data_IF_820321326483
#
_entry.id   IF_820321326483
#
_cell.length_a   1.000
_cell.length_b   1.000
_cell.length_c   1.000
_cell.angle_alpha   90.00
_cell.angle_beta   90.00
_cell.angle_gamma   90.00
#
_symmetry.space_group_name_H-M   'P 1'
#
loop_
_entity.id
_entity.type
_entity.pdbx_description
1 polymer ?
#
# COMPACT_ATOMS: atom_id res chain seq x y z
N UNK A 1 2.45 2.40 -25.27
CA UNK A 1 1.88 2.01 -24.01
C UNK A 1 2.89 2.83 -22.84
N UNK A 2 2.23 3.82 -21.93
CA UNK A 2 3.36 4.17 -20.66
C UNK A 2 2.38 5.00 -19.72
N UNK A 3 1.14 5.57 -20.85
CA UNK A 3 0.60 7.13 -19.77
C UNK A 3 -0.25 6.26 -18.35
N UNK A 4 -1.08 4.97 -19.09
CA UNK A 4 -1.93 4.70 -17.72
C UNK A 4 -0.88 4.21 -16.78
N UNK A 5 0.02 3.38 -16.80
CA UNK A 5 1.09 3.10 -15.51
C UNK A 5 1.07 4.20 -14.66
N UNK A 6 1.63 5.07 -15.46
CA UNK A 6 1.96 6.15 -14.64
C UNK A 6 1.26 6.87 -13.63
N UNK A 7 -0.48 7.26 -14.32
CA UNK A 7 -1.58 7.79 -13.58
C UNK A 7 -1.48 7.31 -12.42
N UNK A 8 -1.70 5.74 -12.26
CA UNK A 8 -1.97 4.37 -11.49
C UNK A 8 -0.78 4.78 -10.46
N UNK A 9 0.40 5.34 -10.45
CA UNK A 9 1.30 5.24 -9.69
C UNK A 9 1.02 6.14 -8.38
N UNK A 10 0.44 7.63 -9.41
CA UNK A 10 0.50 8.85 -8.53
C UNK A 10 -0.81 9.09 -8.06
N UNK A 11 -1.88 8.01 -8.63
CA UNK A 11 -3.36 8.00 -7.53
C UNK A 11 -2.81 7.62 -6.02
N UNK A 12 -2.29 5.86 -6.50
CA UNK A 12 -1.93 5.52 -5.14
C UNK A 12 -0.73 6.10 -4.20
N UNK A 13 0.25 7.18 -4.86
CA UNK A 13 0.96 7.60 -3.71
C UNK A 13 -0.09 8.83 -3.44
N UNK A 14 -0.61 9.42 -3.70
CA UNK A 14 -1.87 10.44 -3.78
C UNK A 14 -2.93 9.62 -2.14
N UNK A 15 -3.25 8.49 -2.39
CA UNK A 15 -3.70 7.78 -1.47
C UNK A 15 -3.25 7.76 -0.20
N UNK A 16 -1.68 7.18 -0.52
CA UNK A 16 -0.77 6.96 0.78
C UNK A 16 -0.45 8.32 1.33
N UNK A 17 -0.42 9.55 0.93
CA UNK A 17 0.01 10.52 1.41
C UNK A 17 -1.11 11.25 2.30
N UNK A 18 -2.22 10.98 1.50
CA UNK A 18 -3.66 11.62 2.22
C UNK A 18 -4.06 10.68 3.60
N UNK A 19 -4.00 9.67 3.26
CA UNK A 19 -4.39 8.27 4.65
C UNK A 19 -3.30 8.20 5.29
N UNK A 20 -2.11 8.14 5.09
CA UNK A 20 -1.25 7.79 6.16
C UNK A 20 0.13 9.15 6.34
N UNK A 21 -0.41 9.84 5.88
CA UNK A 21 0.73 11.23 5.93
C UNK A 21 1.75 11.40 5.70
N UNK A 22 2.14 10.49 4.83
CA UNK A 22 3.62 10.38 4.45
C UNK A 22 3.68 11.15 3.67
N UNK A 23 5.17 11.60 3.37
CA UNK A 23 5.70 12.61 2.50
C UNK A 23 6.02 11.68 1.00
N UNK A 24 5.49 12.22 -0.35
CA UNK A 24 4.77 11.27 -1.60
C UNK A 24 6.55 10.99 -2.05
N UNK A 25 7.70 11.00 -1.74
CA UNK A 25 9.06 10.23 -1.77
C UNK A 25 8.98 8.85 -1.04
N UNK A 26 8.34 9.15 0.32
CA UNK A 26 8.10 8.06 1.27
C UNK A 26 7.27 7.46 1.02
N UNK A 27 6.09 7.38 0.47
CA UNK A 27 5.00 6.61 -0.26
C UNK A 27 5.24 6.10 -1.49
N UNK A 28 5.95 6.71 -2.02
CA UNK A 28 6.56 5.83 -3.39
C UNK A 28 7.82 5.01 -3.21
N UNK A 29 8.34 4.86 -1.98
CA UNK A 29 9.34 4.19 -1.94
C UNK A 29 8.44 2.72 -0.92
N UNK A 30 7.36 2.80 -0.29
CA UNK A 30 6.72 1.99 0.22
C UNK A 30 6.37 1.15 -0.54
N UNK A 31 5.67 1.92 -2.06
CA UNK A 31 5.28 1.48 -3.04
C UNK A 31 6.15 0.71 -4.03
N UNK A 32 6.98 0.94 -4.20
CA UNK A 32 8.43 0.56 -5.23
C UNK A 32 8.64 -0.50 -3.97
N UNK A 33 8.84 -0.93 -2.60
CA UNK A 33 9.13 -1.82 -1.83
C UNK A 33 7.84 -2.93 -2.24
N UNK A 34 6.80 -2.69 -1.88
CA UNK A 34 5.74 -3.14 -2.45
C UNK A 34 5.73 -4.49 -3.78
N UNK A 35 5.88 -3.26 -4.48
CA UNK A 35 5.59 -3.67 -5.67
C UNK A 35 7.28 -5.23 -6.55
N UNK A 36 8.19 -5.07 -5.73
CA UNK A 36 9.26 -5.97 -5.73
C UNK A 36 8.83 -6.79 -5.29
N UNK A 37 7.87 -7.07 -3.75
CA UNK A 37 7.05 -7.90 -3.12
C UNK A 37 5.82 -8.55 -3.84
N UNK A 38 5.34 -7.80 -4.73
CA UNK A 38 4.10 -8.73 -5.63
C UNK A 38 4.97 -9.79 -6.56
N UNK A 39 6.16 -9.41 -7.21
CA UNK A 39 6.80 -10.65 -8.07
C UNK A 39 7.09 -11.87 -7.26
N UNK A 40 7.03 -11.59 -5.92
CA UNK A 40 7.21 -12.89 -5.39
C UNK A 40 5.37 -13.78 -5.17
N UNK A 41 4.32 -13.19 -5.94
CA UNK A 41 3.20 -13.76 -5.76
C UNK A 41 2.60 -13.37 -4.39
N UNK A 42 2.62 -11.88 -3.91
CA UNK A 42 2.07 -11.58 -3.17
C UNK A 42 0.81 -10.21 -3.46
N UNK A 43 0.05 -10.19 -2.84
CA UNK A 43 -1.23 -9.26 -3.49
C UNK A 43 -0.91 -8.01 -4.16
N UNK A 44 -1.85 -7.25 -5.17
CA UNK A 44 -1.23 -6.25 -5.91
C UNK A 44 -1.37 -5.25 -4.60
N UNK A 45 -0.13 -4.19 -5.31
CA UNK A 45 -0.06 -3.17 -4.41
C UNK A 45 -1.60 -1.90 -4.60
N UNK A 46 -2.12 -2.09 -5.74
CA UNK A 46 -3.02 -1.54 -6.24
C UNK A 46 -4.36 -2.35 -4.68
N UNK A 47 -4.57 -3.77 -4.96
CA UNK A 47 -5.47 -4.22 -3.72
C UNK A 47 -5.22 -3.91 -2.32
N UNK A 48 -4.17 -4.08 -2.34
CA UNK A 48 -3.61 -3.62 -0.47
C UNK A 48 -4.08 -2.16 -0.14
N UNK A 49 -3.92 -1.22 -1.32
CA UNK A 49 -4.53 -0.06 -0.83
C UNK A 49 -6.28 0.07 -1.25
N UNK A 50 -6.45 -0.78 -1.91
CA UNK A 50 -8.17 -0.96 -1.78
C UNK A 50 -8.42 -0.96 -0.49
N UNK A 51 -7.69 -2.34 0.24
CA UNK A 51 -8.36 -2.49 1.56
C UNK A 51 -8.14 -1.11 2.62
N UNK A 52 -6.60 -0.66 2.32
CA UNK A 52 -6.54 0.26 3.29
C UNK A 52 -8.13 1.68 3.20
N UNK A 53 -8.30 1.96 1.69
CA UNK A 53 -9.30 2.57 1.83
C UNK A 53 -10.58 2.24 2.65
N UNK A 54 -10.65 0.87 2.32
CA UNK A 54 -12.25 0.45 2.68
C UNK A 54 -12.21 0.47 4.68
N UNK A 55 -10.60 0.49 5.06
CA UNK A 55 -10.42 0.39 6.61
C UNK A 55 -9.71 1.13 7.05
N UNK A 56 -9.69 2.65 6.33
CA UNK A 56 -8.95 4.16 6.78
C UNK A 56 -10.20 4.65 7.27
N UNK A 57 -9.53 5.42 8.34
CA UNK A 57 -10.39 6.45 9.16
C UNK A 57 -9.88 7.86 8.28
N UNK A 58 -10.79 8.77 7.97
CA UNK A 58 -10.17 10.36 7.27
C UNK A 58 -10.12 11.16 8.77
N UNK A 59 -10.83 10.58 9.54
CA UNK A 59 -10.59 11.53 10.83
C UNK A 59 -8.81 12.13 11.00
N UNK A 60 -8.53 13.17 11.32
CA UNK A 60 -7.78 14.15 11.56
C UNK A 60 -6.30 13.58 12.51
N UNK A 61 -6.43 12.59 13.82
CA UNK A 61 -5.85 12.03 14.04
C UNK A 61 -5.95 10.40 14.01
N UNK A 62 -6.08 9.88 13.00
CA UNK A 62 -6.39 8.42 12.45
C UNK A 62 -5.76 8.34 11.60
N UNK A 63 -4.68 9.16 11.15
CA UNK A 63 -2.84 8.69 10.63
C UNK A 63 -2.52 7.96 11.28
N UNK A 64 -1.73 7.75 12.71
CA UNK A 64 -1.07 6.81 13.47
C UNK A 64 -1.92 5.78 13.09
N UNK A 65 -3.22 5.33 13.26
CA UNK A 65 -3.95 4.19 12.93
C UNK A 65 -3.62 3.50 11.89
N UNK A 66 -4.04 4.69 10.32
CA UNK A 66 -3.67 4.00 8.86
C UNK A 66 -2.90 3.79 8.58
N UNK A 67 -1.33 4.35 9.43
CA UNK A 67 -0.24 3.70 9.56
C UNK A 67 0.16 2.97 9.70
N UNK A 68 -0.56 2.32 10.88
CA UNK A 68 -0.68 1.05 11.46
C UNK A 68 -1.36 -0.18 10.69
N UNK A 69 -2.23 0.20 10.14
CA UNK A 69 -3.18 -0.17 9.26
C UNK A 69 -2.69 -0.83 7.88
N UNK A 70 -1.67 0.29 7.50
CA UNK A 70 -1.11 -0.23 6.06
C UNK A 70 0.10 -1.18 6.32
N UNK A 71 0.85 -0.80 7.71
CA UNK A 71 2.13 -2.38 7.98
C UNK A 71 1.30 -3.61 8.23
N UNK A 72 0.25 -3.34 8.60
CA UNK A 72 -0.63 -4.78 8.54
C UNK A 72 -1.15 -5.59 7.68
N UNK A 73 -1.48 -5.07 6.95
CA UNK A 73 -1.47 -5.53 5.53
C UNK A 73 -0.54 -5.76 4.92
N UNK A 74 0.41 -4.83 5.21
CA UNK A 74 1.51 -5.62 4.27
C UNK A 74 2.83 -6.67 5.00
N UNK A 75 2.42 -7.01 6.50
CA UNK A 75 2.41 -8.23 7.17
C UNK A 75 1.94 -9.41 7.01
N UNK A 76 0.59 -9.09 6.46
CA UNK A 76 -0.76 -10.30 6.77
C UNK A 76 -0.60 -10.60 5.11
N UNK A 77 -0.09 -10.07 4.08
CA UNK A 77 0.23 -10.62 2.73
C UNK A 77 1.83 -11.85 2.72
N UNK A 78 2.76 -10.74 3.42
CA UNK A 78 3.68 -11.92 3.74
C UNK A 78 3.53 -13.16 4.13
N UNK A 79 2.67 -13.40 5.33
CA UNK A 79 2.42 -14.82 5.97
C UNK A 79 1.45 -15.51 5.13
N UNK A 80 0.74 -14.71 4.27
CA UNK A 80 0.18 -15.38 3.08
C UNK A 80 1.08 -16.49 2.49
N UNK A 81 1.74 -15.48 1.58
CA UNK A 81 3.02 -16.66 1.12
C UNK A 81 3.92 -17.79 1.34
N UNK A 82 4.27 -16.93 2.66
CA UNK A 82 4.88 -18.17 3.53
C UNK A 82 3.69 -19.73 3.80
N UNK A 83 2.90 -19.23 3.54
CA UNK A 83 1.85 -20.47 3.93
C UNK A 83 1.49 -21.31 2.54
N UNK A 84 1.17 -19.84 1.89
CA UNK A 84 1.71 -21.26 0.41
C UNK A 84 3.05 -21.51 -0.56
N UNK A 85 4.11 -21.35 0.48
CA UNK A 85 5.46 -21.64 0.34
C UNK A 85 5.80 -22.95 0.89
N UNK A 86 4.85 -23.33 1.76
CA UNK A 86 5.24 -24.60 2.70
C UNK A 86 4.28 -25.67 2.60
#
# INVERSE_FOLDING_TARGET
MSDAQYRIIDDDVSTLVRLCGFSPEHARAQLTAFSHREKAGLIPATRALEVLEETASLARDAVADNRRRWREILRSSENRSDALAA
#
